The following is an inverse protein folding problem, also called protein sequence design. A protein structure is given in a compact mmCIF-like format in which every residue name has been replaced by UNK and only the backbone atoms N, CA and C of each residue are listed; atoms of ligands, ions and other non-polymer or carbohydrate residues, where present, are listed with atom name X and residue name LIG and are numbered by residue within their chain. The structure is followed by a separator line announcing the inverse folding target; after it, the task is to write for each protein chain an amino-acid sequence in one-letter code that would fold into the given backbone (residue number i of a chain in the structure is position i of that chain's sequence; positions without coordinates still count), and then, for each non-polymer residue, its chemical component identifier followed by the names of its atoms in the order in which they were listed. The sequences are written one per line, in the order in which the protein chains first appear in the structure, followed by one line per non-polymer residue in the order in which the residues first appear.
data_IF_678114584875
#
_entry.id   IF_678114584875
#
_cell.length_a   1.000
_cell.length_b   1.000
_cell.length_c   1.000
_cell.angle_alpha   90.00
_cell.angle_beta   90.00
_cell.angle_gamma   90.00
#
_symmetry.space_group_name_H-M   'P 1'
#
loop_
_entity.id
_entity.type
_entity.pdbx_description
1 polymer ?
#
# COMPACT_ATOMS: atom_id res chain seq x y z
N UNK A 1 -8.22 2.99 22.88
CA UNK A 1 -8.79 2.40 21.36
C UNK A 1 -7.54 2.18 20.61
N UNK A 2 -7.41 0.82 19.91
CA UNK A 2 -6.47 -0.03 19.56
C UNK A 2 -5.97 1.68 17.84
N UNK A 3 -4.80 1.37 18.04
CA UNK A 3 -4.34 2.43 16.91
C UNK A 3 -4.44 1.44 15.40
N UNK A 4 -4.90 2.60 14.58
CA UNK A 4 -4.66 1.93 13.38
C UNK A 4 -3.68 1.15 12.72
N UNK A 5 -4.07 0.35 12.10
CA UNK A 5 -2.71 -0.90 11.95
C UNK A 5 -3.37 -1.49 10.53
N UNK A 6 -1.91 -1.06 9.35
CA UNK A 6 -2.15 -2.23 8.48
C UNK A 6 -1.41 -3.64 8.76
N UNK A 7 -2.61 -4.61 8.50
CA UNK A 7 -1.91 -5.90 8.50
C UNK A 7 -2.26 -7.22 7.53
N UNK A 8 -1.22 -8.23 7.70
CA UNK A 8 -1.41 -9.25 6.92
C UNK A 8 -2.82 -10.79 7.91
N UNK A 9 -3.22 -11.26 7.96
CA UNK A 9 -4.30 -12.31 8.18
C UNK A 9 -4.14 -13.47 8.00
N UNK A 10 -3.66 -14.70 8.53
CA UNK A 10 -3.76 -15.97 7.82
C UNK A 10 -5.65 -16.36 7.68
N UNK A 11 -6.06 -16.31 6.68
CA UNK A 11 -7.35 -16.28 6.32
C UNK A 11 -7.87 -17.44 6.77
N UNK A 12 -6.85 -18.63 7.47
CA UNK A 12 -7.54 -20.05 7.95
C UNK A 12 -8.27 -19.89 9.16
N UNK A 13 -7.56 -19.52 10.19
CA UNK A 13 -7.49 -19.24 11.42
C UNK A 13 -7.77 -18.06 12.07
N UNK A 14 -7.66 -17.09 11.09
CA UNK A 14 -7.73 -15.39 11.72
C UNK A 14 -6.63 -14.46 12.39
N UNK A 15 -5.76 -15.19 12.53
CA UNK A 15 -4.10 -15.10 13.31
C UNK A 15 -3.71 -14.01 12.70
N UNK A 16 -3.14 -13.14 13.25
CA UNK A 16 -2.30 -12.13 12.55
C UNK A 16 -1.31 -12.62 12.27
N UNK A 17 -0.49 -12.51 10.99
CA UNK A 17 0.88 -12.97 10.46
C UNK A 17 2.15 -11.67 11.06
N UNK A 18 1.63 -10.49 10.65
CA UNK A 18 2.17 -9.36 11.05
C UNK A 18 1.21 -8.05 11.04
N UNK A 19 1.61 -7.12 11.50
CA UNK A 19 1.12 -6.05 11.78
C UNK A 19 2.13 -4.78 11.84
N UNK A 20 1.73 -3.59 11.08
CA UNK A 20 2.22 -2.51 10.78
C UNK A 20 1.77 -1.19 11.69
N UNK A 21 2.19 -0.20 12.24
CA UNK A 21 1.53 0.53 13.27
C UNK A 21 2.12 1.87 12.32
N UNK A 22 0.83 2.81 11.97
CA UNK A 22 1.61 3.92 11.58
C UNK A 22 1.50 4.92 12.45
N UNK A 23 2.81 5.41 12.37
CA UNK A 23 3.44 6.68 13.02
C UNK A 23 2.34 7.97 12.96
N UNK A 24 1.90 8.40 14.40
CA UNK A 24 0.88 9.53 14.85
C UNK A 24 -0.60 9.39 14.57
N UNK A 25 -0.70 8.01 14.34
CA UNK A 25 -2.03 7.55 14.05
C UNK A 25 -2.74 7.88 12.92
N UNK A 26 -2.93 7.21 11.85
CA UNK A 26 -3.84 8.17 10.84
C UNK A 26 -5.10 6.60 10.11
N UNK A 27 -6.06 7.22 9.79
CA UNK A 27 -6.84 6.35 9.12
C UNK A 27 -6.18 6.14 7.47
N UNK A 28 -5.96 5.15 7.09
CA UNK A 28 -5.37 4.57 5.64
C UNK A 28 -6.49 4.50 4.96
N UNK A 29 -7.49 5.20 4.31
CA UNK A 29 -8.19 5.60 3.61
C UNK A 29 -8.06 5.12 1.76
N UNK A 30 -6.94 4.25 2.19
CA UNK A 30 -6.39 3.91 0.71
C UNK A 30 -6.86 2.46 0.71
N UNK A 31 -7.15 2.20 -0.56
CA UNK A 31 -7.14 0.53 -0.42
C UNK A 31 -5.96 -0.50 -0.65
N UNK A 32 -5.64 -1.54 -1.03
CA UNK A 32 -4.58 -2.40 -1.22
C UNK A 32 -4.33 -3.28 -2.28
N UNK A 33 -3.21 -3.31 -2.64
CA UNK A 33 -2.77 -4.15 -4.06
C UNK A 33 -1.81 -4.86 -3.75
N UNK A 34 -1.75 -6.14 -3.90
CA UNK A 34 -0.93 -6.83 -3.76
C UNK A 34 -0.17 -7.15 -5.08
N UNK A 35 0.75 -7.82 -5.51
CA UNK A 35 1.14 -8.68 -6.63
C UNK A 35 1.70 -9.53 -6.74
N UNK A 36 1.47 -10.41 -7.34
CA UNK A 36 2.55 -11.66 -8.02
C UNK A 36 3.95 -11.87 -7.25
N UNK A 37 4.57 -11.24 -6.95
CA UNK A 37 6.29 -10.94 -6.61
C UNK A 37 5.90 -10.68 -5.31
N UNK A 38 5.11 -10.39 -4.61
CA UNK A 38 5.29 -10.55 -3.24
C UNK A 38 4.74 -8.94 -2.85
N UNK A 39 4.78 -8.05 -3.45
CA UNK A 39 4.90 -7.07 -3.27
C UNK A 39 3.77 -6.36 -2.72
N UNK A 40 3.24 -5.51 -2.03
CA UNK A 40 1.81 -4.96 -1.42
C UNK A 40 2.40 -3.36 -1.00
N UNK A 41 1.11 -2.47 -2.07
CA UNK A 41 1.06 -1.07 -1.86
C UNK A 41 -0.29 -0.82 -1.85
N UNK A 42 0.05 0.39 -0.98
CA UNK A 42 -1.25 1.29 -0.53
C UNK A 42 -0.65 2.75 -0.09
N UNK A 43 -1.17 3.34 0.41
CA UNK A 43 -0.69 5.11 1.13
C UNK A 43 -1.01 4.83 2.48
N UNK A 44 -0.84 5.61 3.14
CA UNK A 44 -0.39 6.18 4.50
C UNK A 44 -0.96 7.15 4.82
N UNK A 45 -1.34 7.13 6.38
CA UNK A 45 -2.37 8.54 6.30
C UNK A 45 -1.32 9.58 6.64
N UNK A 46 -0.57 9.48 6.15
CA UNK A 46 1.03 10.69 6.03
C UNK A 46 1.00 11.30 4.45
N UNK A 47 -0.01 10.86 3.51
CA UNK A 47 0.41 11.13 2.20
C UNK A 47 1.42 10.27 1.66
N UNK A 48 1.96 9.60 1.85
CA UNK A 48 3.20 8.36 1.19
C UNK A 48 2.20 7.50 0.49
N UNK A 49 2.73 6.90 -0.32
CA UNK A 49 2.98 5.42 -1.13
C UNK A 49 3.86 4.78 -1.09
N UNK A 50 3.10 3.38 -0.44
CA UNK A 50 3.97 2.97 0.93
C UNK A 50 4.07 1.24 -0.23
N UNK A 51 5.22 1.08 -0.09
CA UNK A 51 5.43 -0.85 -0.46
C UNK A 51 6.07 -1.46 0.43
N UNK A 52 5.34 -2.37 0.85
CA UNK A 52 5.98 -3.37 1.52
C UNK A 52 6.08 -5.16 0.95
N UNK A 53 6.97 -5.69 1.79
CA UNK A 53 7.05 -7.07 1.44
C UNK A 53 5.86 -7.87 2.00
N UNK A 54 5.23 -8.90 1.24
CA UNK A 54 3.62 -9.42 1.88
C UNK A 54 3.82 -10.40 2.95
N UNK A 55 5.33 -10.96 2.68
CA UNK A 55 5.30 -12.18 3.46
C UNK A 55 5.58 -11.70 5.26
N UNK A 56 6.33 -10.90 5.35
CA UNK A 56 6.99 -9.94 6.69
C UNK A 56 6.46 -8.68 7.09
N UNK A 57 5.92 -7.93 6.03
CA UNK A 57 5.04 -6.84 6.36
C UNK A 57 6.08 -5.80 6.67
N UNK A 58 7.60 -5.77 6.00
CA UNK A 58 8.53 -5.19 5.95
C UNK A 58 8.51 -4.11 5.14
N UNK A 59 8.90 -2.62 5.29
CA UNK A 59 8.62 -1.52 4.25
C UNK A 59 10.13 -0.82 3.59
N UNK A 60 9.36 -1.62 2.42
CA UNK A 60 10.76 -1.48 1.55
C UNK A 60 10.68 -0.05 0.59
N UNK A 61 9.75 0.80 0.45
CA UNK A 61 9.99 1.90 -0.15
C UNK A 61 8.68 2.52 0.08
N UNK A 62 8.73 3.46 -0.03
CA UNK A 62 7.85 4.78 0.01
C UNK A 62 8.52 6.29 -0.40
N UNK A 63 6.91 7.23 -1.07
CA UNK A 63 7.78 8.50 -1.05
C UNK A 63 6.03 9.03 -1.34
N UNK A 64 6.13 10.39 -0.61
CA UNK A 64 5.42 11.45 -0.25
C UNK A 64 4.29 12.10 -1.69
N UNK A 65 3.68 11.77 -1.88
CA UNK A 65 2.50 11.96 -3.08
C UNK A 65 0.94 13.06 -2.95
N UNK A 66 1.19 12.75 -1.41
CA UNK A 66 -0.33 13.17 -0.84
C UNK A 66 -1.50 12.97 -0.46
N UNK A 67 -3.08 12.71 -0.43
CA UNK A 67 -3.72 12.28 0.32
C UNK A 67 -4.30 10.92 -0.84
N UNK A 68 -3.77 9.27 -0.53
CA UNK A 68 -4.37 8.68 -1.62
C UNK A 68 -5.36 8.14 -1.13
N UNK A 69 -6.48 8.25 -1.73
CA UNK A 69 -8.18 8.56 -1.46
C UNK A 69 -8.99 6.94 -2.42
N UNK A 70 -8.07 5.91 -2.81
CA UNK A 70 -8.66 4.87 -3.34
C UNK A 70 -7.48 4.01 -3.57
N UNK A 71 -7.51 2.54 -3.87
CA UNK A 71 -7.04 1.58 -3.95
C UNK A 71 -5.95 1.62 -5.05
N UNK A 72 -4.87 1.52 -4.88
CA UNK A 72 -3.80 1.10 -5.98
C UNK A 72 -3.92 0.44 -7.34
N UNK A 73 -4.14 0.85 -8.21
CA UNK A 73 -3.58 -0.51 -9.12
C UNK A 73 -2.81 -0.39 -10.00
N UNK A 74 -2.51 -1.60 -10.92
CA UNK A 74 -1.51 -1.86 -11.91
C UNK A 74 -1.90 -2.28 -13.18
N UNK A 75 -0.95 -1.91 -14.22
CA UNK A 75 -1.41 -1.97 -15.70
C UNK A 75 0.12 -1.87 -16.70
N UNK A 76 0.11 -2.43 -17.99
CA UNK A 76 1.53 -2.47 -18.62
C UNK A 76 1.18 -2.06 -19.60
N UNK A 77 2.02 -0.90 -20.00
CA UNK A 77 2.15 -0.26 -21.50
C UNK A 77 3.55 -0.22 -21.89
N UNK A 78 3.69 -1.25 -23.12
CA UNK A 78 4.73 -1.29 -24.06
C UNK A 78 5.64 -2.19 -22.97
N UNK A 79 5.11 -3.19 -22.26
CA UNK A 79 6.17 -4.37 -21.91
C UNK A 79 6.84 -3.40 -20.61
N UNK A 80 6.46 -2.51 -19.98
CA UNK A 80 6.42 -2.11 -18.69
C UNK A 80 5.61 -1.99 -18.15
N UNK A 81 5.66 -2.07 -16.46
CA UNK A 81 4.61 -2.32 -15.49
C UNK A 81 4.47 -1.13 -15.05
N UNK A 82 3.16 -0.51 -14.69
CA UNK A 82 2.84 0.43 -13.80
C UNK A 82 1.83 0.51 -12.74
N UNK A 83 2.53 1.28 -11.66
CA UNK A 83 1.29 1.43 -10.51
C UNK A 83 0.88 2.82 -10.42
N UNK A 84 -0.48 2.70 -10.28
CA UNK A 84 -1.61 3.91 -10.90
C UNK A 84 -2.00 3.94 -9.64
N UNK A 85 -1.83 5.26 -8.79
CA UNK A 85 -2.72 5.87 -7.83
C UNK A 85 -3.63 7.12 -7.53
N UNK A 86 -4.46 7.38 -7.25
CA UNK A 86 -5.21 8.38 -7.38
C UNK A 86 -4.84 9.34 -5.87
N UNK A 87 -5.05 10.64 -6.12
CA UNK A 87 -4.58 11.53 -5.30
C UNK A 87 -5.38 12.56 -4.95
N UNK A 88 -6.59 12.92 -4.48
CA UNK A 88 -7.24 14.11 -4.73
C UNK A 88 -7.56 13.73 -6.27
N UNK A 89 -7.47 14.60 -7.09
CA UNK A 89 -8.33 15.10 -8.20
C UNK A 89 -6.98 14.97 -9.21
N UNK A 90 -5.69 14.35 -9.08
CA UNK A 90 -4.70 13.93 -9.78
C UNK A 90 -4.16 12.20 -10.02
N UNK A 91 -3.84 11.24 -10.81
CA UNK A 91 -3.41 10.75 -10.92
C UNK A 91 -1.79 10.88 -10.99
N UNK A 92 -1.18 9.43 -9.95
CA UNK A 92 0.24 8.99 -10.11
C UNK A 92 0.42 7.75 -10.76
N UNK A 93 1.35 7.59 -11.79
CA UNK A 93 1.91 6.83 -12.16
C UNK A 93 3.46 6.39 -12.64
N UNK A 94 3.74 5.51 -11.65
CA UNK A 94 5.46 4.95 -11.30
C UNK A 94 5.29 3.76 -12.41
N UNK A 95 6.38 3.78 -12.88
CA UNK A 95 7.16 2.39 -13.75
C UNK A 95 7.75 1.79 -12.31
N UNK A 96 7.92 0.61 -12.63
CA UNK A 96 8.70 -0.41 -12.13
C UNK A 96 9.18 -1.48 -12.71
N UNK A 97 10.34 -1.72 -12.96
CA UNK A 97 11.95 -2.13 -13.12
C UNK A 97 12.04 -3.14 -12.25
#
# INVERSE_FOLDING_TARGET
FDSTAFQAIDYRNGKTIWRHEWPGGGSVGAGILTTKTGLVFTGDGSGNAVAFDGANGELLWHTRIGNITNGPQTYEVNGRQHLLLAVNDMLYAFTLY
#
